data_IF_767973059994
#
_entry.id   IF_767973059994
#
_cell.length_a   1.000
_cell.length_b   1.000
_cell.length_c   1.000
_cell.angle_alpha   90.00
_cell.angle_beta   90.00
_cell.angle_gamma   90.00
#
_symmetry.space_group_name_H-M   'P 1'
#
loop_
_entity.id
_entity.type
_entity.pdbx_description
1 polymer ?
#
# COMPACT_ATOMS: atom_id res chain seq x y z
N UNK A 1 -16.28 -10.30 9.70
CA UNK A 1 -17.02 -10.05 10.63
C UNK A 1 -18.55 -9.74 9.97
N UNK A 2 -18.59 -8.71 9.12
CA UNK A 2 -19.72 -7.76 8.96
C UNK A 2 -20.73 -9.36 8.27
N UNK A 3 -20.32 -10.25 7.06
CA UNK A 3 -20.79 -11.70 7.02
C UNK A 3 -21.32 -12.35 8.11
N UNK A 4 -20.07 -12.49 8.93
CA UNK A 4 -21.35 -13.34 10.09
C UNK A 4 -22.58 -12.57 10.78
N UNK A 5 -22.33 -11.52 11.05
CA UNK A 5 -23.46 -10.32 11.37
C UNK A 5 -24.80 -11.07 10.74
N UNK A 6 -24.68 -10.39 8.97
CA UNK A 6 -25.93 -10.99 7.93
C UNK A 6 -26.33 -12.43 8.29
N UNK A 7 -25.48 -13.30 8.69
CA UNK A 7 -25.74 -14.64 8.38
C UNK A 7 -26.36 -15.18 9.74
N UNK A 8 -26.45 -14.37 11.09
CA UNK A 8 -26.71 -14.77 12.59
C UNK A 8 -27.78 -14.18 12.92
N UNK A 9 -28.21 -12.74 12.17
CA UNK A 9 -29.29 -12.11 12.57
C UNK A 9 -30.49 -12.24 11.30
N UNK A 10 -31.77 -12.46 12.60
CA UNK A 10 -32.80 -12.49 11.82
C UNK A 10 -33.29 -11.64 11.13
N UNK A 11 -32.84 -10.36 10.91
CA UNK A 11 -33.33 -9.49 9.85
C UNK A 11 -32.42 -9.43 8.38
N UNK A 12 -33.83 -8.76 7.93
CA UNK A 12 -33.28 -8.50 5.99
C UNK A 12 -31.98 -7.48 6.56
N UNK A 13 -30.76 -7.59 6.27
CA UNK A 13 -30.22 -6.44 6.31
C UNK A 13 -29.92 -5.61 4.62
N UNK A 14 -30.83 -4.74 4.27
CA UNK A 14 -30.87 -4.14 2.77
C UNK A 14 -28.98 -3.18 2.56
N UNK A 15 -28.82 -2.42 3.69
CA UNK A 15 -27.66 -1.54 3.46
C UNK A 15 -27.09 -1.81 4.99
N UNK A 16 -25.53 -1.41 4.57
CA UNK A 16 -24.81 -1.01 6.10
C UNK A 16 -23.83 -0.13 5.58
N UNK A 17 -23.08 0.80 6.66
CA UNK A 17 -22.38 1.96 6.65
C UNK A 17 -21.40 1.65 8.04
N UNK A 18 -20.22 1.48 7.31
CA UNK A 18 -18.87 1.29 8.21
C UNK A 18 -18.65 2.92 8.32
N UNK A 19 -18.20 3.08 9.95
CA UNK A 19 -17.31 4.42 10.46
C UNK A 19 -15.79 4.41 10.65
N UNK A 20 -15.40 5.37 10.75
CA UNK A 20 -13.84 5.38 11.10
C UNK A 20 -13.72 7.14 11.25
N UNK A 21 -12.88 7.59 12.44
CA UNK A 21 -12.86 8.90 12.72
C UNK A 21 -11.20 9.33 12.40
N UNK A 22 -10.04 7.85 11.90
CA UNK A 22 -8.97 7.89 11.74
C UNK A 22 -8.98 8.25 10.09
N UNK A 23 -8.73 9.56 9.44
CA UNK A 23 -8.73 9.83 8.64
C UNK A 23 -7.87 9.37 7.50
N UNK A 24 -6.79 9.25 7.90
CA UNK A 24 -5.37 8.31 7.31
C UNK A 24 -5.91 7.17 6.88
N UNK A 25 -6.62 6.34 7.78
CA UNK A 25 -7.33 4.82 7.39
C UNK A 25 -8.29 5.06 6.38
N UNK A 26 -9.71 6.22 6.46
CA UNK A 26 -10.47 6.22 5.47
C UNK A 26 -9.71 6.38 4.17
N UNK A 27 -8.50 7.25 4.25
CA UNK A 27 -7.75 8.07 2.87
C UNK A 27 -7.24 6.36 2.01
N UNK A 28 -6.77 5.73 2.88
CA UNK A 28 -6.02 4.38 2.64
C UNK A 28 -7.31 3.31 1.97
N UNK A 29 -7.81 3.55 2.61
CA UNK A 29 -9.45 2.37 2.41
C UNK A 29 -10.07 2.63 1.04
N UNK A 30 -9.63 4.00 0.80
CA UNK A 30 -10.70 4.55 -0.39
C UNK A 30 -9.81 4.87 -1.87
N UNK A 31 -8.31 5.16 -1.20
CA UNK A 31 -6.93 4.87 -2.16
C UNK A 31 -7.87 4.04 -3.34
N UNK A 32 -7.60 4.68 -4.99
CA UNK A 32 -7.52 3.91 -5.91
C UNK A 32 -6.14 2.50 -6.30
N UNK A 33 -5.20 3.36 -5.53
CA UNK A 33 -4.04 2.57 -5.43
C UNK A 33 -2.93 2.33 -4.26
N UNK A 34 -3.64 1.20 -3.76
CA UNK A 34 -2.65 0.80 -2.20
C UNK A 34 -1.54 0.09 -2.36
N UNK A 35 -1.16 -0.46 -3.43
CA UNK A 35 0.49 -0.82 -3.39
C UNK A 35 1.56 0.19 -3.33
N UNK A 36 1.18 1.63 -3.48
CA UNK A 36 1.97 2.72 -3.00
C UNK A 36 2.08 2.69 -1.12
N UNK A 37 1.62 2.05 -0.89
CA UNK A 37 1.67 2.35 0.72
C UNK A 37 2.34 1.14 1.30
N UNK A 38 3.32 1.14 2.67
CA UNK A 38 4.11 0.25 3.22
C UNK A 38 3.37 -0.97 3.51
N UNK A 39 4.20 -2.36 3.35
CA UNK A 39 3.92 -3.62 3.38
C UNK A 39 2.75 -4.02 4.48
N UNK A 40 3.03 -3.15 5.71
CA UNK A 40 2.10 -2.84 6.84
C UNK A 40 0.41 -2.95 6.24
N UNK A 41 0.64 -1.46 5.81
CA UNK A 41 -0.88 -0.96 5.40
C UNK A 41 -1.34 -1.58 4.50
N UNK A 42 -0.54 -2.06 3.44
CA UNK A 42 -1.16 -2.61 2.52
C UNK A 42 -1.99 -4.12 2.81
N UNK A 43 -1.53 -4.75 4.06
CA UNK A 43 -1.76 -6.21 3.37
C UNK A 43 -2.81 -5.72 4.38
N UNK A 44 -3.12 -4.85 5.20
CA UNK A 44 -4.03 -4.55 6.46
C UNK A 44 -5.30 -4.21 5.20
N UNK A 45 -5.33 -3.17 4.87
CA UNK A 45 -6.20 -2.51 3.57
C UNK A 45 -7.05 -3.38 2.94
N UNK A 46 -5.81 -4.68 2.54
CA UNK A 46 -6.02 -5.82 1.37
C UNK A 46 -7.22 -6.43 2.34
N UNK A 47 -6.67 -7.25 3.56
CA UNK A 47 -7.98 -7.90 4.58
C UNK A 47 -9.26 -7.11 4.65
N UNK A 48 -9.16 -5.78 4.84
CA UNK A 48 -10.38 -5.00 5.22
C UNK A 48 -11.53 -5.16 3.95
N UNK A 49 -10.62 -4.68 2.45
CA UNK A 49 -11.76 -4.90 1.53
C UNK A 49 -12.07 -6.19 0.39
N UNK A 50 -11.22 -6.99 1.32
CA UNK A 50 -12.06 -8.35 1.26
C UNK A 50 -13.66 -8.70 1.89
N UNK A 51 -13.77 -7.83 2.54
CA UNK A 51 -15.28 -8.62 3.22
C UNK A 51 -15.91 -6.63 2.79
N UNK A 52 -15.59 -5.70 2.75
CA UNK A 52 -16.27 -4.51 3.10
C UNK A 52 -15.61 -3.75 1.47
N UNK A 53 -16.99 -3.03 1.28
CA UNK A 53 -16.72 -2.33 -0.04
C UNK A 53 -16.60 -0.49 0.24
N UNK A 54 -15.47 0.07 -0.14
CA UNK A 54 -14.52 1.28 -0.01
C UNK A 54 -15.86 2.12 0.10
N UNK A 55 -16.90 2.16 -0.85
CA UNK A 55 -18.13 2.92 -1.21
C UNK A 55 -19.04 3.07 0.40
N UNK A 56 -19.13 1.82 1.23
CA UNK A 56 -19.69 1.70 2.50
C UNK A 56 -19.34 2.24 3.52
N UNK A 57 -17.85 3.08 3.30
CA UNK A 57 -16.48 3.47 4.66
C UNK A 57 -17.19 4.78 4.69
N UNK A 58 -17.83 5.40 6.17
CA UNK A 58 -17.66 7.18 6.03
C UNK A 58 -16.72 7.52 7.18
N UNK A 59 -16.60 8.68 7.42
CA UNK A 59 -16.30 9.62 8.61
C UNK A 59 -16.78 9.97 9.78
N UNK A 60 -16.74 10.02 10.77
CA UNK A 60 -16.83 10.50 12.15
C UNK A 60 -16.10 11.18 12.67
N UNK A 61 -16.88 12.13 13.09
CA UNK A 61 -15.71 13.02 14.18
C UNK A 61 -15.34 12.19 15.65
N UNK A 62 -14.02 12.33 16.19
CA UNK A 62 -13.66 11.42 17.54
C UNK A 62 -14.32 11.63 18.45
N UNK A 63 -15.61 13.05 18.60
CA UNK A 63 -16.50 12.76 19.89
C UNK A 63 -17.69 12.72 19.65
N UNK A 64 -17.87 11.66 18.41
CA UNK A 64 -19.03 11.34 18.03
C UNK A 64 -19.25 10.00 17.71
N UNK A 65 -17.70 9.30 17.74
CA UNK A 65 -17.05 7.93 17.61
C UNK A 65 -17.60 7.05 18.88
N UNK A 66 -18.60 6.51 19.15
CA UNK A 66 -18.80 5.79 19.90
C UNK A 66 -17.79 4.19 20.28
N UNK A 67 -17.38 4.14 19.06
CA UNK A 67 -15.84 3.06 19.58
C UNK A 67 -15.21 3.63 20.53
N UNK A 68 -14.79 4.76 20.79
CA UNK A 68 -13.96 5.49 21.82
C UNK A 68 -14.92 5.47 22.67
N UNK A 69 -15.74 5.02 23.23
CA UNK A 69 -16.44 4.53 24.76
C UNK A 69 -15.63 2.67 25.48
N UNK A 70 -15.77 2.08 24.29
CA UNK A 70 -15.21 0.89 24.61
C UNK A 70 -13.70 0.82 24.26
N UNK A 71 -13.02 1.46 23.87
CA UNK A 71 -11.51 1.33 24.18
C UNK A 71 -10.55 2.23 25.60
N UNK A 72 -11.50 3.56 25.46
CA UNK A 72 -11.07 4.76 26.83
C UNK A 72 -11.97 3.95 28.37
N UNK A 73 -11.35 3.10 28.81
CA UNK A 73 -12.19 2.19 29.55
C UNK A 73 -11.43 2.76 31.18
N UNK A 74 -10.75 4.15 31.66
CA UNK A 74 -10.59 4.46 32.87
C UNK A 74 -10.75 4.46 33.45
N UNK A 75 -12.33 4.61 33.90
CA UNK A 75 -13.21 4.13 35.36
C UNK A 75 -14.65 3.90 34.29
N UNK A 76 -14.85 2.99 34.74
CA UNK A 76 -16.05 1.97 34.03
C UNK A 76 -17.07 2.27 34.10
N UNK A 77 -17.81 2.66 32.48
CA UNK A 77 -18.76 3.62 31.94
C UNK A 77 -19.75 3.27 32.60
N UNK A 78 -20.69 4.31 33.01
CA UNK A 78 -22.20 4.22 33.36
C UNK A 78 -22.73 3.86 31.71
N UNK A 79 -23.09 2.39 32.07
CA UNK A 79 -23.44 1.58 31.00
C UNK A 79 -24.81 1.83 31.35
N UNK A 80 -25.61 2.74 31.58
CA UNK A 80 -26.99 2.83 31.34
C UNK A 80 -27.57 2.46 30.00
N UNK A 81 -28.81 2.06 29.91
CA UNK A 81 -29.41 1.76 28.53
C UNK A 81 -29.89 2.75 27.88
N UNK A 82 -29.28 3.59 28.25
CA UNK A 82 -29.21 5.07 27.33
C UNK A 82 -28.35 5.32 26.96
N UNK A 83 -26.93 5.06 27.09
CA UNK A 83 -25.68 5.26 26.72
C UNK A 83 -25.73 4.98 25.49
N UNK A 84 -24.58 5.84 24.42
CA UNK A 84 -24.96 5.80 22.93
C UNK A 84 -24.39 4.52 22.74
N UNK A 85 -23.33 3.95 23.67
CA UNK A 85 -22.95 2.95 22.93
C UNK A 85 -23.88 1.41 22.43
N UNK A 86 -25.36 1.71 23.09
CA UNK A 86 -26.22 0.67 23.26
C UNK A 86 -27.24 1.34 21.95
N UNK A 87 -27.69 2.90 21.92
CA UNK A 87 -28.57 2.98 21.47
C UNK A 87 -28.07 3.99 19.90
N UNK A 88 -27.00 4.30 19.87
CA UNK A 88 -26.28 4.73 18.69
C UNK A 88 -25.95 6.11 18.87
N UNK A 89 -24.93 6.82 18.22
CA UNK A 89 -24.73 8.11 18.53
C UNK A 89 -26.05 8.83 17.66
N UNK A 90 -26.60 10.18 17.98
CA UNK A 90 -27.55 11.08 18.12
C UNK A 90 -28.16 11.04 16.30
N UNK A 91 -26.55 11.23 15.57
CA UNK A 91 -26.69 11.53 14.02
C UNK A 91 -27.50 10.37 13.33
N UNK A 92 -27.33 9.13 13.54
CA UNK A 92 -27.75 7.83 13.07
C UNK A 92 -29.17 7.88 13.04
N UNK A 93 -30.35 8.98 14.11
CA UNK A 93 -31.32 8.91 14.05
C UNK A 93 -31.68 10.41 12.86
N UNK A 94 -30.90 10.62 12.50
CA UNK A 94 -30.88 11.69 11.75
C UNK A 94 -31.15 11.72 10.30
N UNK A 95 -31.69 11.84 9.14
CA UNK A 95 -31.68 11.70 7.81
C UNK A 95 -30.28 11.44 7.33
N UNK A 96 -29.90 10.55 6.33
CA UNK A 96 -28.54 10.63 5.53
C UNK A 96 -27.69 11.93 5.15
N UNK A 97 -28.91 13.18 5.11
CA UNK A 97 -28.47 14.43 4.68
C UNK A 97 -27.60 15.04 5.80
N UNK A 98 -27.96 14.89 6.84
CA UNK A 98 -27.72 15.06 8.14
C UNK A 98 -26.25 14.49 9.09
N UNK A 99 -25.90 13.21 7.94
CA UNK A 99 -24.85 12.74 8.47
C UNK A 99 -23.28 13.51 8.69
N UNK A 100 -22.33 12.90 9.52
CA UNK A 100 -21.23 13.81 9.33
C UNK A 100 -20.61 13.86 8.13
N UNK A 101 -20.07 14.49 7.27
CA UNK A 101 -19.05 14.70 5.85
C UNK A 101 -17.93 15.05 6.09
N UNK A 102 -16.93 14.35 5.56
CA UNK A 102 -15.47 14.90 6.08
C UNK A 102 -15.54 15.63 4.55
N UNK A 103 -14.74 17.14 4.69
CA UNK A 103 -14.70 17.93 3.37
C UNK A 103 -13.86 17.30 2.72
N UNK A 104 -12.53 16.85 2.86
CA UNK A 104 -11.68 16.30 1.91
C UNK A 104 -11.04 14.84 2.93
N UNK A 105 -10.87 14.00 2.34
CA UNK A 105 -9.73 13.20 2.94
C UNK A 105 -8.51 13.61 2.14
N UNK A 106 -7.44 14.18 2.17
CA UNK A 106 -6.44 14.43 1.61
C UNK A 106 -6.07 12.93 1.11
N UNK A 107 -5.03 12.76 0.33
CA UNK A 107 -4.17 11.49 -0.03
C UNK A 107 -3.24 11.60 1.08
N UNK A 108 -3.26 10.60 1.78
CA UNK A 108 -2.78 10.52 2.43
C UNK A 108 -1.23 10.11 2.00
N UNK A 109 0.15 10.64 2.78
CA UNK A 109 2.19 10.46 2.03
C UNK A 109 2.29 9.66 3.13
N UNK A 110 1.54 9.77 4.37
CA UNK A 110 2.15 8.53 5.25
C UNK A 110 2.09 7.13 5.34
N UNK A 111 3.21 6.58 5.63
CA UNK A 111 3.12 5.00 5.25
C UNK A 111 3.38 4.46 3.59
N UNK A 112 3.42 6.05 2.53
CA UNK A 112 3.77 5.73 1.56
C UNK A 112 5.45 4.89 1.22
N UNK A 113 5.23 3.98 0.49
CA UNK A 113 6.85 3.46 0.01
C UNK A 113 7.30 4.08 -0.93
N UNK A 114 8.89 4.36 -0.48
CA UNK A 114 9.57 5.55 -1.15
C UNK A 114 10.21 4.40 -2.22
N UNK A 115 9.61 4.82 -3.16
CA UNK A 115 10.46 4.07 -4.48
C UNK A 115 11.78 4.40 -5.24
N UNK A 116 12.40 3.78 -5.11
CA UNK A 116 14.39 3.84 -5.72
C UNK A 116 13.89 4.01 -7.14
N UNK A 117 14.69 5.03 -7.24
CA UNK A 117 15.08 4.79 -8.97
C UNK A 117 16.47 4.50 -8.96
N UNK A 118 16.71 3.03 -9.88
CA UNK A 118 17.79 3.20 -10.24
C UNK A 118 18.21 3.24 -11.39
N UNK A 119 18.90 4.30 -11.76
CA UNK A 119 20.11 4.41 -12.35
C UNK A 119 20.81 4.55 -13.24
N UNK A 120 21.06 3.67 -13.72
CA UNK A 120 22.18 2.72 -14.30
C UNK A 120 22.81 3.84 -15.23
N UNK A 121 23.63 4.98 -14.90
CA UNK A 121 24.55 5.93 -16.05
C UNK A 121 24.88 4.69 -16.90
N UNK A 122 24.93 4.96 -17.90
CA UNK A 122 25.83 4.08 -18.89
C UNK A 122 27.06 4.63 -19.33
N UNK A 123 28.17 4.12 -18.33
CA UNK A 123 29.66 4.85 -18.38
C UNK A 123 29.60 3.64 -19.00
N UNK A 124 30.98 4.04 -20.41
CA UNK A 124 31.24 3.32 -21.49
C UNK A 124 32.58 2.50 -20.73
N UNK A 125 32.81 1.22 -20.40
CA UNK A 125 33.79 0.89 -19.42
C UNK A 125 34.91 0.78 -20.26
N UNK A 126 35.02 1.45 -21.69
CA UNK A 126 36.18 1.73 -22.01
C UNK A 126 36.48 3.08 -21.80
N UNK A 127 37.39 3.16 -21.41
CA UNK A 127 38.00 4.87 -21.15
C UNK A 127 38.78 4.97 -23.01
N UNK A 128 38.01 5.83 -23.94
CA UNK A 128 38.48 6.02 -25.17
C UNK A 128 39.70 6.62 -25.31
N UNK A 129 39.84 7.49 -24.34
CA UNK A 129 41.17 8.44 -23.59
C UNK A 129 42.49 7.41 -23.73
N UNK A 130 42.75 6.39 -22.98
CA UNK A 130 43.49 5.56 -22.04
C UNK A 130 44.24 4.74 -23.64
N UNK A 131 43.88 4.79 -25.06
CA UNK A 131 44.46 4.14 -25.93
C UNK A 131 45.15 4.86 -26.84
N UNK A 132 46.51 4.69 -27.18
CA UNK A 132 46.95 5.66 -28.37
C UNK A 132 46.68 4.78 -29.35
N UNK A 133 46.79 3.98 -30.02
CA UNK A 133 45.87 3.09 -30.95
C UNK A 133 44.64 2.58 -31.22
N UNK A 134 44.19 2.27 -32.39
CA UNK A 134 43.11 1.72 -32.85
C UNK A 134 43.23 0.20 -32.15
N UNK A 135 44.07 0.01 -32.92
CA UNK A 135 44.42 -1.71 -32.75
C UNK A 135 44.63 -2.21 -31.54
N UNK A 136 44.74 -1.06 -29.49
CA UNK A 136 44.71 -1.60 -28.75
C UNK A 136 43.26 -1.59 -28.34
N UNK A 137 42.38 -0.45 -28.61
CA UNK A 137 41.71 -0.18 -28.32
C UNK A 137 40.13 -1.45 -29.20
N UNK A 138 40.82 -1.80 -29.86
CA UNK A 138 39.70 -2.60 -30.66
C UNK A 138 39.94 -4.37 -30.51
N UNK A 139 41.54 -4.63 -29.76
CA UNK A 139 41.57 -5.87 -29.26
C UNK A 139 41.20 -5.42 -27.52
N UNK A 140 40.64 -4.57 -26.91
CA UNK A 140 40.92 -4.63 -25.51
C UNK A 140 39.59 -4.47 -25.64
N UNK A 141 38.14 -3.80 -26.52
CA UNK A 141 37.00 -4.39 -26.86
C UNK A 141 36.45 -5.71 -27.09
N UNK A 142 37.40 -6.06 -28.20
CA UNK A 142 36.96 -7.58 -27.94
C UNK A 142 36.90 -8.71 -26.73
N UNK A 143 38.31 -8.68 -26.22
CA UNK A 143 38.21 -9.03 -25.05
C UNK A 143 37.10 -8.50 -23.63
N UNK A 144 36.83 -7.88 -23.40
CA UNK A 144 35.43 -7.24 -22.75
C UNK A 144 34.14 -8.16 -22.86
N UNK A 145 34.20 -7.79 -24.85
CA UNK A 145 32.99 -8.97 -25.37
C UNK A 145 32.84 -10.54 -24.91
N UNK A 146 34.41 -10.79 -25.34
CA UNK A 146 34.20 -12.24 -24.87
C UNK A 146 34.40 -12.50 -23.88
N UNK A 147 34.85 -11.57 -22.42
CA UNK A 147 34.36 -11.88 -21.05
C UNK A 147 33.21 -11.77 -20.67
N UNK A 148 32.26 -10.87 -21.10
CA UNK A 148 30.69 -10.87 -21.11
C UNK A 148 30.17 -12.43 -21.32
N UNK A 149 30.35 -12.46 -22.50
CA UNK A 149 30.11 -13.73 -23.45
C UNK A 149 30.20 -15.13 -22.32
N UNK A 150 31.87 -15.24 -22.05
CA UNK A 150 31.70 -16.29 -21.05
C UNK A 150 31.45 -15.99 -19.69
N UNK A 151 30.82 -15.29 -19.25
CA UNK A 151 30.04 -14.91 -18.11
C UNK A 151 28.60 -15.70 -18.44
N UNK A 152 27.86 -15.10 -19.25
CA UNK A 152 26.61 -16.18 -19.92
C UNK A 152 27.30 -17.34 -19.91
N UNK A 153 28.22 -17.98 -20.70
CA UNK A 153 28.02 -19.24 -21.13
C UNK A 153 28.55 -20.40 -20.07
N UNK A 154 29.37 -19.64 -18.94
CA UNK A 154 29.52 -20.26 -17.41
C UNK A 154 28.18 -19.99 -16.79
N UNK A 155 27.49 -19.14 -16.52
CA UNK A 155 26.08 -19.54 -16.06
C UNK A 155 25.33 -20.65 -16.68
N UNK A 156 25.04 -20.56 -18.27
CA UNK A 156 24.59 -22.14 -18.52
C UNK A 156 25.11 -23.28 -18.71
N UNK A 157 26.43 -23.56 -18.10
CA UNK A 157 26.97 -24.67 -17.75
C UNK A 157 27.76 -24.81 -18.91
N UNK A 158 27.70 -23.65 -20.29
CA UNK A 158 28.72 -24.02 -21.43
C UNK A 158 30.37 -23.67 -21.54
N UNK A 159 31.08 -24.26 -22.31
CA UNK A 159 32.31 -24.11 -21.80
C UNK A 159 32.86 -22.70 -22.71
N UNK A 160 33.95 -22.39 -22.35
CA UNK A 160 34.62 -21.00 -22.16
C UNK A 160 35.24 -21.25 -23.78
N UNK A 161 34.63 -19.55 -24.36
CA UNK A 161 35.77 -19.21 -26.06
C UNK A 161 37.16 -18.61 -25.06
N UNK A 162 38.09 -19.34 -25.50
CA UNK A 162 39.73 -19.41 -25.06
C UNK A 162 40.51 -18.86 -26.60
N UNK A 163 40.08 -18.37 -27.67
CA UNK A 163 40.28 -18.19 -28.66
C UNK A 163 41.32 -17.35 -29.06
N UNK A 164 42.67 -17.22 -28.96
CA UNK A 164 43.08 -15.76 -28.93
C UNK A 164 42.90 -15.09 -30.40
N UNK A 165 42.16 -13.53 -29.62
CA UNK A 165 41.81 -12.73 -30.54
C UNK A 165 43.33 -12.10 -31.34
N UNK A 166 43.49 -11.98 -32.71
CA UNK A 166 44.39 -11.38 -33.21
C UNK A 166 44.36 -9.99 -33.43
#
# INVERSE_FOLDING_TARGET
MLTKIKEQHSFTIHRHYLWSDAGVCLAWIKSANSTRYQQFVLVREGEILTTTDPRDWRWVPSNLNVADLSTKWNAGPELTNENPWFTGPHFLHETEARWPVKESVPESNEEARVTHLHIQQAVHPIGLSRFSLWSKLFRATAYIVRYKDNLKRNADGQPLDLRVLR
#
